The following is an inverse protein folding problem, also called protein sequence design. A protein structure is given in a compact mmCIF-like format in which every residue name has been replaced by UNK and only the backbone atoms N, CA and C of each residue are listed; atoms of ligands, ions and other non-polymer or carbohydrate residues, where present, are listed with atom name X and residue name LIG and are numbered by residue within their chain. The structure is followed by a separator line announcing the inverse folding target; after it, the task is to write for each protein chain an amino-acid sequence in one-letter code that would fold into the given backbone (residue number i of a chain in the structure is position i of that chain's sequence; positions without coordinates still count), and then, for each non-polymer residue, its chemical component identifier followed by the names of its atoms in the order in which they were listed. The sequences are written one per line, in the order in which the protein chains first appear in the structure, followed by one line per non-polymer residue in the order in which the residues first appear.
data_IF_039866799370
#
_entry.id   IF_039866799370
#
_cell.length_a   1.000
_cell.length_b   1.000
_cell.length_c   1.000
_cell.angle_alpha   90.00
_cell.angle_beta   90.00
_cell.angle_gamma   90.00
#
_symmetry.space_group_name_H-M   'P 1'
#
loop_
_entity.id
_entity.type
_entity.pdbx_description
1 polymer ?
#
# COMPACT_ATOMS: atom_id res chain seq x y z
N UNK A 1 4.53 30.08 20.31
CA UNK A 1 3.15 29.65 18.85
C UNK A 1 4.25 29.03 17.43
N UNK A 2 5.60 28.97 17.01
CA UNK A 2 6.04 28.29 16.01
C UNK A 2 5.84 26.52 16.64
N UNK A 3 6.15 26.56 18.17
CA UNK A 3 6.35 25.16 18.49
C UNK A 3 5.07 24.29 18.13
N UNK A 4 3.78 24.70 18.15
CA UNK A 4 2.52 24.25 18.30
C UNK A 4 2.09 24.44 16.90
N UNK A 5 2.58 25.22 16.34
CA UNK A 5 2.53 25.31 14.44
C UNK A 5 3.25 24.18 13.85
N UNK A 6 4.51 23.71 14.07
CA UNK A 6 5.21 22.51 14.08
C UNK A 6 4.56 21.37 14.51
N UNK A 7 4.26 21.08 16.04
CA UNK A 7 3.43 19.84 16.08
C UNK A 7 1.71 19.51 15.37
N UNK A 8 1.40 20.76 15.53
CA UNK A 8 0.02 20.73 14.07
C UNK A 8 0.36 19.88 12.87
N UNK A 9 1.70 20.54 12.33
CA UNK A 9 1.80 20.23 11.07
C UNK A 9 2.46 18.66 10.94
N UNK A 10 2.85 18.20 11.79
CA UNK A 10 3.38 16.98 12.07
C UNK A 10 2.26 16.14 12.27
N UNK A 11 1.29 16.33 12.93
CA UNK A 11 -0.07 15.58 13.72
C UNK A 11 -0.52 15.66 12.02
N UNK A 12 -0.86 16.84 10.84
CA UNK A 12 -1.72 16.46 10.17
C UNK A 12 -1.10 15.58 9.16
N UNK A 13 -0.06 15.83 9.08
CA UNK A 13 1.10 14.54 8.11
C UNK A 13 0.83 13.59 8.66
N UNK A 14 0.22 13.09 9.52
CA UNK A 14 0.23 11.60 9.57
C UNK A 14 -1.00 11.32 9.65
N UNK A 15 -2.15 11.96 9.52
CA UNK A 15 -3.34 11.80 8.98
C UNK A 15 -3.47 11.63 7.73
N UNK A 16 -2.38 12.64 7.12
CA UNK A 16 -2.73 12.36 5.47
C UNK A 16 -2.04 11.14 5.11
N UNK A 17 -0.50 10.73 5.80
CA UNK A 17 -0.82 9.40 5.33
C UNK A 17 -1.15 8.31 6.13
N UNK A 18 -1.97 8.00 6.95
CA UNK A 18 -3.11 7.07 7.19
C UNK A 18 -3.95 6.74 6.06
N UNK A 19 -4.79 8.56 5.45
CA UNK A 19 -5.47 8.40 4.47
C UNK A 19 -5.14 7.61 3.41
N UNK A 20 -3.65 7.96 2.74
CA UNK A 20 -2.70 7.75 1.92
C UNK A 20 -2.85 6.08 1.74
N UNK A 21 -2.36 5.52 3.10
CA UNK A 21 -2.68 4.36 3.24
C UNK A 21 -3.65 3.16 2.90
N UNK A 22 -4.94 4.24 3.81
CA UNK A 22 -6.45 3.24 3.35
C UNK A 22 -7.09 3.17 2.38
N UNK A 23 -6.69 4.45 1.32
CA UNK A 23 -6.66 4.20 0.01
C UNK A 23 -6.13 3.25 -0.73
N UNK A 24 -4.47 2.88 -0.32
CA UNK A 24 -3.92 2.06 -1.51
C UNK A 24 -4.02 0.56 -1.13
N UNK A 25 -5.03 0.41 0.54
CA UNK A 25 -4.89 -0.56 0.85
C UNK A 25 -5.95 -1.99 -0.18
N UNK A 26 -6.76 -1.49 -1.08
CA UNK A 26 -7.54 -2.18 -2.24
C UNK A 26 -6.43 -2.72 -2.88
N UNK A 27 -5.27 -1.75 -3.85
CA UNK A 27 -4.39 -2.34 -4.77
C UNK A 27 -3.25 -2.99 -4.03
N UNK A 28 -3.24 -3.02 -2.83
CA UNK A 28 -1.83 -4.16 -2.03
C UNK A 28 -2.27 -5.53 -1.51
N UNK A 29 -3.87 -5.88 -1.58
CA UNK A 29 -4.63 -6.93 -1.80
C UNK A 29 -4.43 -7.41 -2.68
N UNK A 30 -4.46 -6.43 -4.02
CA UNK A 30 -4.38 -6.97 -5.44
C UNK A 30 -3.23 -7.72 -5.43
N UNK A 31 -1.73 -6.78 -5.60
CA UNK A 31 -0.47 -7.09 -5.46
C UNK A 31 -0.23 -8.28 -5.02
N UNK A 32 -0.64 -8.61 -3.94
CA UNK A 32 -0.81 -10.02 -2.79
C UNK A 32 -0.93 -11.39 -3.79
N UNK A 33 -1.71 -11.13 -4.48
CA UNK A 33 -2.39 -12.28 -5.22
C UNK A 33 -3.21 -13.06 -4.86
N UNK A 34 -3.61 -12.97 -3.14
CA UNK A 34 -4.31 -13.27 -2.01
C UNK A 34 -6.10 -13.43 -2.34
N UNK A 35 -6.77 -14.46 -2.25
CA UNK A 35 -8.27 -14.25 -3.06
C UNK A 35 -8.79 -13.73 -1.59
N UNK A 36 -10.16 -12.99 -1.93
CA UNK A 36 -10.85 -12.82 -1.65
C UNK A 36 -11.58 -13.47 0.04
N UNK A 37 -11.88 -14.70 -0.24
CA UNK A 37 -11.61 -15.60 0.34
C UNK A 37 -11.17 -15.83 1.76
N UNK A 38 -9.69 -15.94 1.19
CA UNK A 38 -8.55 -16.28 2.25
C UNK A 38 -8.56 -15.22 2.69
N UNK A 39 -8.71 -13.81 2.31
CA UNK A 39 -8.81 -12.40 3.43
C UNK A 39 -9.47 -12.01 4.18
N UNK A 40 -10.68 -12.99 3.51
CA UNK A 40 -12.07 -12.88 4.84
C UNK A 40 -11.80 -13.32 5.71
N UNK A 41 -11.59 -14.77 5.75
CA UNK A 41 -11.20 -15.50 6.81
C UNK A 41 -10.45 -15.01 7.58
N UNK A 42 -9.31 -14.50 7.55
CA UNK A 42 -8.40 -14.06 8.57
C UNK A 42 -9.00 -12.44 9.04
N UNK A 43 -9.67 -12.19 8.69
CA UNK A 43 -10.62 -10.88 9.12
C UNK A 43 -11.62 -11.44 9.83
N UNK A 44 -12.13 -12.89 10.18
CA UNK A 44 -12.95 -13.66 10.49
C UNK A 44 -14.36 -12.51 10.04
N UNK A 45 -14.40 -12.31 8.51
CA UNK A 45 -15.74 -12.00 8.29
C UNK A 45 -16.12 -12.76 7.30
N UNK A 46 -17.47 -12.46 6.53
CA UNK A 46 -17.63 -13.08 5.39
C UNK A 46 -16.89 -12.82 3.68
N UNK A 47 -16.94 -13.32 2.85
CA UNK A 47 -16.34 -12.80 1.73
C UNK A 47 -16.99 -11.73 0.88
N UNK A 48 -17.94 -12.15 1.43
CA UNK A 48 -19.12 -11.06 0.70
C UNK A 48 -18.85 -9.44 0.98
N UNK A 49 -19.10 -10.11 2.62
CA UNK A 49 -18.97 -8.22 3.51
C UNK A 49 -17.50 -7.64 3.40
N UNK A 50 -16.27 -8.69 3.16
CA UNK A 50 -14.90 -8.29 2.91
C UNK A 50 -15.05 -7.56 1.14
N UNK A 51 -15.79 -8.22 0.37
CA UNK A 51 -15.67 -7.61 -1.27
C UNK A 51 -16.03 -6.45 -1.37
N UNK A 52 -18.23 -6.66 -0.87
CA UNK A 52 -18.23 -4.98 -0.43
C UNK A 52 -17.56 -3.86 0.49
N UNK A 53 -16.62 -4.33 1.07
CA UNK A 53 -15.42 -3.19 2.12
C UNK A 53 -14.67 -3.04 1.46
N UNK A 54 -13.75 -3.78 0.81
CA UNK A 54 -12.87 -3.56 -0.22
C UNK A 54 -13.21 -2.60 -1.34
N UNK A 55 -14.45 -2.39 -2.20
CA UNK A 55 -14.78 -1.80 -3.02
C UNK A 55 -15.10 -0.48 -2.32
N UNK A 56 -15.67 -0.28 -1.11
CA UNK A 56 -16.09 1.33 -0.49
C UNK A 56 -14.41 1.89 0.11
N UNK A 57 -13.78 1.02 0.59
CA UNK A 57 -12.67 1.65 1.30
C UNK A 57 -12.84 1.63 3.22
N UNK A 58 -13.81 1.70 3.19
CA UNK A 58 -14.35 1.73 4.52
C UNK A 58 -13.73 0.83 5.99
N UNK A 59 -12.64 0.84 6.19
CA UNK A 59 -11.65 -0.09 6.98
C UNK A 59 -11.87 0.57 8.14
N UNK A 60 -11.81 -0.19 9.16
CA UNK A 60 -10.82 0.13 10.72
C UNK A 60 -9.55 0.26 10.67
N UNK A 61 -9.00 0.73 11.87
CA UNK A 61 -7.52 0.85 12.08
C UNK A 61 -6.90 -1.06 12.01
N UNK A 62 -7.86 -1.71 13.38
CA UNK A 62 -7.71 -2.73 13.30
C UNK A 62 -7.74 -4.10 12.20
N UNK A 63 -8.72 -3.40 11.44
CA UNK A 63 -8.96 -4.42 10.10
C UNK A 63 -7.28 -4.47 9.34
N UNK A 64 -6.88 -2.82 8.95
CA UNK A 64 -5.80 -2.62 8.32
C UNK A 64 -4.65 -3.21 8.90
N UNK A 65 -4.10 -3.24 10.03
CA UNK A 65 -3.67 -4.25 10.73
C UNK A 65 -3.77 -5.95 10.33
N UNK A 66 -4.62 -6.48 10.24
CA UNK A 66 -4.66 -7.92 10.03
C UNK A 66 -4.43 -7.41 8.56
N UNK A 67 -5.19 -7.19 7.55
CA UNK A 67 -4.91 -7.25 6.09
C UNK A 67 -3.03 -6.64 5.96
N UNK A 68 -2.63 -6.04 6.31
CA UNK A 68 -1.31 -5.63 6.09
C UNK A 68 -0.47 -7.19 5.99
N UNK A 69 -0.54 -7.51 7.55
CA UNK A 69 -0.04 -8.41 8.43
C UNK A 69 -0.16 -9.76 7.22
N UNK A 70 -1.04 -9.66 7.02
CA UNK A 70 -2.02 -11.32 6.41
C UNK A 70 -1.78 -10.96 4.72
N UNK A 71 -0.97 -9.84 3.67
CA UNK A 71 -0.82 -9.71 2.19
C UNK A 71 0.91 -9.14 2.52
N UNK A 72 1.28 -8.81 3.49
CA UNK A 72 3.15 -8.79 3.19
C UNK A 72 3.36 -10.25 2.89
N UNK A 73 3.84 -10.09 1.36
CA UNK A 73 4.85 -11.06 0.97
C UNK A 73 5.83 -9.98 -0.22
N UNK A 74 6.47 -10.75 -0.84
CA UNK A 74 7.59 -10.61 -1.75
C UNK A 74 7.01 -9.38 -2.78
N UNK A 75 5.70 -9.50 -3.36
CA UNK A 75 5.51 -8.69 -4.69
C UNK A 75 4.52 -7.43 -3.93
N UNK A 76 4.00 -7.14 -2.57
CA UNK A 76 3.76 -6.57 -1.89
C UNK A 76 5.23 -5.44 -1.50
N UNK A 77 5.82 -6.12 -1.17
CA UNK A 77 7.34 -5.19 -0.94
C UNK A 77 7.98 -4.73 -1.80
N UNK A 78 8.22 -5.61 -3.16
CA UNK A 78 9.05 -4.85 -3.89
C UNK A 78 7.96 -3.73 -4.75
N UNK A 79 6.71 -4.03 -4.51
CA UNK A 79 5.75 -2.95 -4.92
C UNK A 79 5.99 -1.44 -4.04
N UNK A 80 5.80 -1.54 -2.65
CA UNK A 80 6.51 -0.45 -1.86
C UNK A 80 7.37 0.05 -1.86
N UNK A 81 8.80 -0.69 -2.05
CA UNK A 81 10.03 -0.22 -2.60
C UNK A 81 10.46 0.43 -3.64
N UNK A 82 9.45 0.24 -4.65
CA UNK A 82 9.52 0.89 -5.94
C UNK A 82 8.35 2.35 -5.56
N UNK A 83 7.77 1.84 -5.10
CA UNK A 83 7.06 3.32 -4.68
C UNK A 83 7.88 4.70 -3.77
N UNK A 84 8.68 4.09 -2.83
CA UNK A 84 9.53 4.62 -2.23
C UNK A 84 10.69 5.40 -2.81
N UNK A 85 11.31 4.53 -3.76
CA UNK A 85 12.47 4.63 -4.80
C UNK A 85 11.58 5.77 -5.61
N UNK A 86 10.72 6.01 -6.17
CA UNK A 86 10.09 6.86 -7.08
C UNK A 86 10.22 7.69 -6.89
N UNK A 87 9.64 7.87 -5.49
CA UNK A 87 8.97 9.63 -4.55
C UNK A 87 10.53 10.04 -4.06
N UNK A 88 11.72 8.92 -3.68
CA UNK A 88 13.31 9.86 -3.27
C UNK A 88 14.16 9.99 -4.80
N UNK A 89 13.50 9.46 -5.69
CA UNK A 89 14.13 9.57 -7.20
C UNK A 89 13.16 9.68 -8.40
N UNK A 90 12.85 10.11 -8.58
CA UNK A 90 11.76 10.65 -9.58
C UNK A 90 12.25 10.36 -10.72
N UNK A 91 11.88 9.70 -11.52
CA UNK A 91 12.06 9.23 -12.82
C UNK A 91 13.24 8.42 -12.94
N UNK A 92 13.98 8.05 -11.74
CA UNK A 92 15.01 6.82 -12.00
C UNK A 92 15.03 5.69 -12.59
N UNK A 93 13.68 5.49 -12.02
CA UNK A 93 12.92 3.87 -12.18
C UNK A 93 13.42 3.61 -13.93
N UNK A 94 13.61 2.60 -14.49
CA UNK A 94 14.08 2.16 -15.96
C UNK A 94 13.30 0.84 -15.48
N UNK A 95 12.25 0.48 -17.07
CA UNK A 95 11.65 -0.83 -17.09
C UNK A 95 13.03 -1.62 -17.53
N UNK A 96 13.19 -2.87 -17.67
CA UNK A 96 13.78 -3.90 -17.65
C UNK A 96 13.98 -3.80 -19.46
N UNK A 97 13.26 -3.40 -20.09
CA UNK A 97 13.86 -3.38 -21.87
C UNK A 97 14.63 -1.83 -22.04
N UNK A 98 14.24 -0.64 -21.23
CA UNK A 98 15.96 0.25 -21.24
C UNK A 98 16.76 -0.50 -20.28
N UNK A 99 17.02 -1.16 -19.44
CA UNK A 99 17.71 -1.47 -18.86
C UNK A 99 19.08 -2.21 -19.66
N UNK A 100 18.04 -3.40 -20.54
CA UNK A 100 18.57 -4.34 -21.38
C UNK A 100 19.52 -3.43 -22.33
N UNK A 101 18.99 -2.21 -22.97
CA UNK A 101 19.07 -1.53 -24.00
C UNK A 101 20.31 -0.48 -23.67
N UNK A 102 20.19 -0.20 -22.08
CA UNK A 102 21.40 0.67 -22.01
C UNK A 102 22.97 -0.38 -21.12
N UNK A 103 22.62 -1.63 -21.10
CA UNK A 103 23.40 -2.41 -20.79
C UNK A 103 24.22 -3.53 -21.80
N UNK A 104 23.05 -3.39 -23.27
CA UNK A 104 24.02 -3.91 -24.74
C UNK A 104 23.38 -4.98 -24.81
N UNK A 105 22.55 -5.83 -24.18
CA UNK A 105 22.21 -6.93 -23.78
C UNK A 105 21.21 -7.37 -25.06
N UNK A 106 21.23 -8.31 -25.55
CA UNK A 106 20.26 -8.60 -27.02
C UNK A 106 19.61 -10.03 -26.90
#
# INVERSE_FOLDING_TARGET
MLYLLYKYYEVTNIIDKYKILLNSVPRLIEISGYKNEYIAQKLEMTPTHFSAKKSKGNWTIQEVEKILKTISNEDVEDYLDDMVFEKCFPGKLIDSKQFEKRMGWK
#
